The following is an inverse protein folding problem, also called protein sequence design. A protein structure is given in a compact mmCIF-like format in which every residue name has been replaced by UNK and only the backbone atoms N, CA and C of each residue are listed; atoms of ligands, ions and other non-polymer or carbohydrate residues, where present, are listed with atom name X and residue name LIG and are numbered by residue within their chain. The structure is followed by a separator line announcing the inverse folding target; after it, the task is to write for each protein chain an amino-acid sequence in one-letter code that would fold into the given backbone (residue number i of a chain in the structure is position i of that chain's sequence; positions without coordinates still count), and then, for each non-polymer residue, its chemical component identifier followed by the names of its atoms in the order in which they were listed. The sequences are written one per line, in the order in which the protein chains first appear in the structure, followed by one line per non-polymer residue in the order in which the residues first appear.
data_IF_867346448420
#
_entry.id   IF_867346448420
#
_cell.length_a   1.000
_cell.length_b   1.000
_cell.length_c   1.000
_cell.angle_alpha   90.00
_cell.angle_beta   90.00
_cell.angle_gamma   90.00
#
_symmetry.space_group_name_H-M   'P 1'
#
loop_
_entity.id
_entity.type
_entity.pdbx_description
1 polymer ?
#
# COMPACT_ATOMS: atom_id res chain seq x y z
N UNK A 1 -11.99 23.57 71.85
CA UNK A 1 -12.21 22.39 71.07
C UNK A 1 -12.46 22.83 69.55
N UNK A 2 -12.44 24.29 68.47
CA UNK A 2 -13.09 24.38 67.65
C UNK A 2 -12.23 24.18 66.58
N UNK A 3 -10.99 23.83 66.66
CA UNK A 3 -10.24 24.09 65.45
C UNK A 3 -10.23 22.36 64.81
N UNK A 4 -10.71 21.43 65.41
CA UNK A 4 -10.68 20.03 64.48
C UNK A 4 -11.87 20.73 63.67
N UNK A 5 -13.01 20.88 63.59
CA UNK A 5 -14.10 21.00 62.95
C UNK A 5 -14.04 21.80 61.29
N UNK A 6 -13.14 22.88 61.44
CA UNK A 6 -12.58 23.78 60.62
C UNK A 6 -11.70 23.25 59.77
N UNK A 7 -11.07 22.09 60.34
CA UNK A 7 -9.61 21.28 59.30
C UNK A 7 -10.44 19.74 58.82
N UNK A 8 -11.98 19.59 59.24
CA UNK A 8 -12.17 18.83 58.51
C UNK A 8 -13.24 19.27 57.06
N UNK A 9 -13.70 20.69 57.57
CA UNK A 9 -14.55 21.37 56.69
C UNK A 9 -13.28 21.38 55.37
N UNK A 10 -12.30 22.18 55.46
CA UNK A 10 -11.36 22.20 54.45
C UNK A 10 -10.75 20.90 53.81
N UNK A 11 -10.54 20.06 54.87
CA UNK A 11 -10.32 18.86 53.66
C UNK A 11 -11.23 18.24 52.62
N UNK A 12 -12.96 18.31 53.34
CA UNK A 12 -13.88 17.58 52.13
C UNK A 12 -13.80 18.74 51.33
N UNK A 13 -13.78 19.94 51.61
CA UNK A 13 -14.11 20.90 50.36
C UNK A 13 -13.08 20.69 49.46
N UNK A 14 -11.53 20.59 49.56
CA UNK A 14 -10.18 20.39 48.62
C UNK A 14 -10.74 19.06 48.24
N UNK A 15 -11.27 18.12 48.70
CA UNK A 15 -11.37 16.35 48.72
C UNK A 15 -12.88 16.73 46.98
N UNK A 16 -13.98 17.35 47.03
CA UNK A 16 -14.54 17.72 46.43
C UNK A 16 -13.85 18.76 45.27
N UNK A 17 -13.49 19.49 45.32
CA UNK A 17 -13.14 20.01 43.96
C UNK A 17 -12.09 20.07 43.26
N UNK A 18 -10.78 18.47 43.75
CA UNK A 18 -10.21 18.04 42.90
C UNK A 18 -11.16 16.55 42.26
N UNK A 19 -12.06 16.31 42.69
CA UNK A 19 -13.03 14.97 42.36
C UNK A 19 -13.39 15.70 41.05
N UNK A 20 -13.75 16.97 40.95
CA UNK A 20 -14.57 17.95 39.98
C UNK A 20 -13.68 18.07 38.73
N UNK A 21 -12.23 18.37 38.94
CA UNK A 21 -11.68 18.56 38.02
C UNK A 21 -11.04 17.49 37.15
N UNK A 22 -10.95 16.02 37.95
CA UNK A 22 -10.70 14.95 37.09
C UNK A 22 -11.40 14.42 36.17
N UNK A 23 -12.57 14.70 36.15
CA UNK A 23 -13.67 14.09 35.51
C UNK A 23 -13.49 14.95 34.20
N UNK A 24 -13.48 15.73 33.98
CA UNK A 24 -13.33 16.89 32.59
C UNK A 24 -12.77 16.68 31.70
N UNK A 25 -11.39 15.89 32.03
CA UNK A 25 -10.52 15.32 30.73
C UNK A 25 -10.76 14.12 29.99
N UNK A 26 -12.05 13.56 30.31
CA UNK A 26 -11.91 12.03 29.71
C UNK A 26 -12.76 12.39 27.98
N UNK A 27 -13.51 13.40 27.90
CA UNK A 27 -14.47 13.95 26.92
C UNK A 27 -14.20 14.13 25.55
N UNK A 28 -13.10 13.85 24.91
CA UNK A 28 -12.29 14.19 23.61
C UNK A 28 -11.87 12.69 22.83
N UNK A 29 -13.06 11.36 22.97
CA UNK A 29 -12.65 11.02 22.17
C UNK A 29 -13.42 11.13 21.08
N UNK A 30 -12.57 11.50 19.75
CA UNK A 30 -12.98 11.73 18.39
C UNK A 30 -13.30 10.42 17.10
N UNK A 31 -14.78 10.42 17.54
CA UNK A 31 -14.54 9.06 16.49
C UNK A 31 -13.64 8.99 15.07
N UNK A 32 -13.36 7.76 14.93
CA UNK A 32 -12.74 7.35 13.79
C UNK A 32 -13.39 8.14 12.44
N UNK A 33 -12.13 8.98 11.21
CA UNK A 33 -13.37 8.99 9.71
C UNK A 33 -13.93 7.87 9.39
N UNK A 34 -14.92 7.72 8.70
CA UNK A 34 -15.06 6.81 7.69
C UNK A 34 -14.22 6.81 7.04
N UNK A 35 -13.45 5.05 6.81
CA UNK A 35 -12.75 4.92 6.50
C UNK A 35 -13.11 4.87 4.70
N UNK A 36 -12.40 5.40 3.55
CA UNK A 36 -12.31 5.69 2.15
C UNK A 36 -12.24 4.45 1.28
N UNK A 37 -13.36 4.57 0.18
CA UNK A 37 -12.83 3.34 -0.69
C UNK A 37 -12.88 4.35 -2.18
N UNK A 38 -11.36 3.25 -2.65
CA UNK A 38 -11.07 3.52 -3.89
C UNK A 38 -11.17 2.45 -4.93
N UNK A 39 -11.76 2.75 -6.05
CA UNK A 39 -12.18 2.08 -6.90
C UNK A 39 -11.51 2.42 -8.30
N UNK A 40 -10.76 1.52 -8.87
CA UNK A 40 -10.09 1.39 -9.34
C UNK A 40 -9.93 0.57 -11.17
N UNK A 41 -10.39 0.83 -11.80
CA UNK A 41 -10.14 0.44 -13.14
C UNK A 41 -8.99 0.81 -14.15
N UNK A 42 -8.61 -1.02 -14.38
CA UNK A 42 -7.47 -0.73 -15.11
C UNK A 42 -7.78 -1.10 -16.93
N UNK A 43 -7.05 -0.52 -17.88
CA UNK A 43 -7.62 -0.94 -19.41
C UNK A 43 -6.87 -0.85 -20.20
N UNK A 44 -6.34 -2.23 -20.66
CA UNK A 44 -5.07 -1.85 -21.21
C UNK A 44 -5.43 -2.09 -22.76
N UNK A 45 -4.90 -1.39 -23.90
CA UNK A 45 -4.72 -1.76 -24.79
C UNK A 45 -4.37 -3.12 -25.48
N UNK A 46 -5.12 -3.75 -26.54
CA UNK A 46 -4.94 -4.80 -27.28
C UNK A 46 -3.18 -4.29 -28.09
N UNK A 47 -2.79 -3.41 -28.10
CA UNK A 47 -1.09 -3.10 -28.62
C UNK A 47 -0.46 -2.82 -27.24
N UNK A 48 -0.57 -2.99 -26.19
CA UNK A 48 0.06 -2.58 -24.80
C UNK A 48 1.45 -3.31 -25.08
N UNK A 49 2.43 -2.40 -24.70
CA UNK A 49 3.90 -2.91 -24.49
C UNK A 49 4.89 -3.83 -25.51
N UNK A 50 4.30 -3.39 -26.74
CA UNK A 50 5.04 -3.98 -27.89
C UNK A 50 6.40 -4.72 -27.74
N UNK A 51 6.68 -5.97 -28.29
CA UNK A 51 7.90 -6.75 -28.49
C UNK A 51 8.77 -6.13 -28.99
N UNK A 52 9.99 -6.33 -29.11
CA UNK A 52 11.07 -5.87 -30.71
C UNK A 52 10.19 -5.94 -32.06
N UNK A 53 10.15 -6.61 -32.26
CA UNK A 53 8.96 -7.18 -33.37
C UNK A 53 7.30 -6.32 -33.24
N UNK A 54 7.54 -5.85 -32.70
CA UNK A 54 5.78 -5.21 -32.47
C UNK A 54 4.80 -5.88 -31.64
N UNK A 55 5.46 -7.51 -31.26
CA UNK A 55 4.02 -8.42 -30.32
C UNK A 55 3.50 -7.53 -29.35
N UNK A 56 1.98 -7.29 -29.31
CA UNK A 56 2.13 -7.20 -27.61
C UNK A 56 2.18 -7.71 -26.44
N UNK A 57 2.76 -7.20 -25.46
CA UNK A 57 3.08 -7.96 -24.36
C UNK A 57 2.34 -7.66 -22.69
N UNK A 58 2.68 -8.36 -21.75
CA UNK A 58 1.79 -8.26 -20.46
C UNK A 58 2.97 -7.02 -20.16
N UNK A 59 2.47 -6.25 -19.00
CA UNK A 59 3.44 -5.37 -18.04
C UNK A 59 3.03 -5.70 -17.18
N UNK A 60 3.87 -5.44 -15.70
CA UNK A 60 3.45 -5.66 -13.96
C UNK A 60 3.04 -3.86 -13.65
N UNK A 61 2.04 -3.58 -13.57
CA UNK A 61 1.49 -2.58 -12.57
C UNK A 61 2.25 -2.61 -11.01
N UNK A 62 2.21 -1.52 -10.51
CA UNK A 62 2.36 -1.43 -9.08
C UNK A 62 1.44 -0.16 -9.12
N UNK A 63 0.43 -0.69 -7.93
CA UNK A 63 -0.48 0.76 -7.50
C UNK A 63 0.39 1.02 -6.30
N UNK A 64 0.14 2.19 -5.90
CA UNK A 64 0.54 2.90 -4.21
C UNK A 64 0.03 3.78 -4.13
N UNK A 65 -0.69 3.42 -2.69
CA UNK A 65 -1.14 4.69 -1.89
C UNK A 65 -0.20 4.93 -1.07
N UNK A 66 0.26 6.72 -1.33
CA UNK A 66 0.88 7.65 -0.86
C UNK A 66 0.64 8.67 0.01
N UNK A 67 1.49 8.89 1.19
CA UNK A 67 0.90 10.30 1.83
C UNK A 67 1.60 12.01 1.17
N UNK A 68 2.86 11.35 0.46
CA UNK A 68 2.99 12.35 -0.10
C UNK A 68 3.78 11.87 -1.95
N UNK A 69 4.12 12.98 -2.22
CA UNK A 69 4.30 12.35 -4.34
C UNK A 69 5.76 12.81 -4.67
N UNK A 70 6.59 13.64 -3.46
CA UNK A 70 7.70 13.84 -3.68
C UNK A 70 9.07 12.92 -4.50
N UNK A 71 8.60 11.73 -3.31
CA UNK A 71 10.02 10.57 -3.86
C UNK A 71 9.51 9.96 -4.50
N UNK A 72 8.22 9.82 -5.06
CA UNK A 72 8.22 9.06 -5.88
C UNK A 72 7.85 9.93 -7.76
N UNK A 73 7.42 10.52 -7.62
CA UNK A 73 8.23 12.24 -8.65
C UNK A 73 9.61 12.05 -8.78
N UNK A 74 10.65 12.13 -7.69
CA UNK A 74 11.87 12.30 -8.15
C UNK A 74 12.41 11.21 -8.35
N UNK A 75 12.42 9.78 -8.35
CA UNK A 75 13.08 8.92 -8.29
C UNK A 75 12.97 8.44 -9.53
N UNK A 76 13.97 7.39 -10.06
CA UNK A 76 13.95 7.08 -11.54
C UNK A 76 13.12 5.51 -11.64
N UNK A 77 13.17 5.32 -12.44
CA UNK A 77 12.09 3.74 -12.48
C UNK A 77 12.65 2.24 -11.83
N UNK A 78 14.30 2.31 -11.78
CA UNK A 78 14.77 1.39 -11.15
C UNK A 78 15.29 1.68 -9.99
N UNK A 79 15.18 2.70 -9.12
CA UNK A 79 15.12 3.31 -7.95
C UNK A 79 13.15 2.41 -7.33
N UNK A 80 12.57 2.68 -7.92
CA UNK A 80 10.90 2.36 -7.94
C UNK A 80 10.92 0.80 -8.17
N UNK A 81 11.51 0.04 -8.51
CA UNK A 81 11.55 -1.07 -9.20
C UNK A 81 12.07 -1.92 -7.92
N UNK A 82 13.37 -1.28 -7.48
CA UNK A 82 14.13 -2.50 -6.59
C UNK A 82 14.36 -1.87 -5.48
N UNK A 83 14.11 -0.42 -5.35
CA UNK A 83 14.10 0.07 -3.87
C UNK A 83 12.89 1.03 -2.91
N UNK A 84 11.87 0.16 -3.64
CA UNK A 84 10.75 1.10 -3.52
C UNK A 84 10.32 1.79 -1.75
N UNK A 85 10.81 0.83 -1.02
CA UNK A 85 10.39 1.18 0.45
C UNK A 85 11.69 2.06 1.22
N UNK A 86 12.79 1.66 0.43
CA UNK A 86 13.70 3.31 0.49
C UNK A 86 13.56 4.55 0.44
N UNK A 87 13.02 4.63 -1.07
CA UNK A 87 13.24 5.36 -2.08
C UNK A 87 12.24 6.21 -1.45
N UNK A 88 10.79 5.74 -0.86
CA UNK A 88 9.39 6.34 -0.33
C UNK A 88 9.50 6.33 1.32
N UNK A 89 9.77 5.35 1.52
CA UNK A 89 10.14 5.98 3.52
C UNK A 89 8.76 5.61 3.69
N UNK A 90 8.40 6.17 4.96
CA UNK A 90 7.23 6.67 5.51
C UNK A 90 5.97 7.44 4.60
N UNK A 91 6.43 7.68 3.45
CA UNK A 91 5.42 7.86 2.49
C UNK A 91 4.48 7.06 1.52
N UNK A 92 4.94 5.85 1.73
CA UNK A 92 4.40 4.71 1.06
C UNK A 92 3.60 3.87 2.16
N UNK A 93 2.05 4.06 2.02
CA UNK A 93 1.29 3.33 2.78
C UNK A 93 0.72 2.07 2.27
N UNK A 94 0.25 2.09 1.43
CA UNK A 94 0.37 0.30 0.72
C UNK A 94 0.97 0.47 -0.43
N UNK A 95 0.60 -0.86 -0.92
CA UNK A 95 1.03 -1.50 -2.76
C UNK A 95 0.83 -2.51 -3.01
N UNK A 96 0.06 -2.27 -4.06
CA UNK A 96 -0.32 -3.88 -5.27
C UNK A 96 0.28 -4.10 -6.04
N UNK A 97 1.20 -5.07 -6.50
CA UNK A 97 1.56 -5.23 -7.79
C UNK A 97 0.25 -6.31 -8.70
N UNK A 98 0.56 -6.24 -10.16
CA UNK A 98 -0.45 -6.89 -10.71
C UNK A 98 0.40 -7.26 -12.14
N UNK A 99 0.22 -8.05 -12.40
CA UNK A 99 0.74 -8.66 -14.35
C UNK A 99 -1.16 -8.40 -14.89
N UNK A 100 -1.20 -7.54 -16.01
CA UNK A 100 -2.12 -6.91 -17.00
C UNK A 100 -1.86 -7.31 -18.31
N UNK A 101 -2.61 -7.99 -18.98
CA UNK A 101 -2.18 -8.83 -20.66
C UNK A 101 -2.78 -7.70 -21.36
N UNK A 102 -2.24 -7.72 -22.51
CA UNK A 102 -3.11 -6.87 -24.24
C UNK A 102 -4.63 -7.18 -24.19
N UNK A 103 -5.61 -6.13 -23.66
CA UNK A 103 -7.07 -6.20 -24.05
C UNK A 103 -7.36 -6.46 -22.66
N UNK A 104 -6.63 -6.37 -21.55
CA UNK A 104 -7.65 -6.75 -20.18
C UNK A 104 -8.54 -5.89 -19.58
N UNK A 105 -9.12 -6.07 -19.11
CA UNK A 105 -9.92 -5.09 -17.69
C UNK A 105 -10.10 -5.21 -16.54
N UNK A 106 -9.24 -4.62 -15.67
CA UNK A 106 -9.34 -5.43 -14.30
C UNK A 106 -10.23 -4.22 -13.83
N UNK A 107 -10.98 -4.59 -12.25
CA UNK A 107 -11.90 -4.22 -11.78
C UNK A 107 -11.34 -4.37 -9.97
N UNK A 108 -10.61 -3.31 -9.35
CA UNK A 108 -10.43 -3.33 -8.21
C UNK A 108 -11.38 -2.27 -6.96
N UNK A 109 -11.19 -2.72 -5.67
CA UNK A 109 -11.91 -2.49 -4.79
C UNK A 109 -11.28 -2.41 -3.27
N UNK A 110 -10.69 -1.03 -2.68
CA UNK A 110 -10.04 -1.26 -2.04
C UNK A 110 -10.20 -0.02 -1.04
N UNK A 111 -9.60 -0.50 0.54
CA UNK A 111 -10.17 0.65 1.64
C UNK A 111 -8.53 1.06 1.79
N UNK A 112 -8.79 2.49 1.95
CA UNK A 112 -7.19 3.15 1.66
C UNK A 112 -7.33 3.20 3.24
N UNK A 113 -5.54 3.07 3.35
CA UNK A 113 -4.81 2.89 4.35
C UNK A 113 -5.54 4.84 4.97
N UNK A 114 -5.29 4.78 5.86
CA UNK A 114 -5.17 6.02 7.09
C UNK A 114 -4.11 7.28 6.69
N UNK A 115 -4.70 8.46 6.28
CA UNK A 115 -3.36 9.25 5.51
C UNK A 115 -2.93 8.94 3.91
N UNK A 116 -3.75 8.12 3.25
CA UNK A 116 -3.69 8.22 1.95
C UNK A 116 -4.30 10.01 1.21
N UNK A 117 -3.67 10.15 0.71
CA UNK A 117 -3.54 11.37 -0.21
C UNK A 117 -3.60 10.95 -1.53
N UNK A 118 -2.94 10.51 -1.97
CA UNK A 118 -2.51 10.34 -3.87
C UNK A 118 -2.36 8.66 -3.88
N UNK A 119 -3.20 8.12 -5.04
CA UNK A 119 -2.91 7.19 -5.95
C UNK A 119 -1.65 7.53 -6.55
N UNK A 120 -0.56 6.55 -6.43
CA UNK A 120 0.08 6.35 -7.78
C UNK A 120 0.47 5.07 -8.72
N UNK A 121 0.90 4.99 -9.76
CA UNK A 121 0.97 4.19 -10.81
C UNK A 121 2.35 4.12 -11.64
N UNK A 122 2.81 2.87 -11.17
CA UNK A 122 4.33 2.66 -12.02
C UNK A 122 3.70 1.38 -12.75
N UNK A 123 4.20 1.47 -14.00
CA UNK A 123 4.40 0.68 -15.07
C UNK A 123 5.47 0.12 -15.53
N UNK A 124 5.79 -1.01 -15.81
CA UNK A 124 7.12 -1.58 -16.46
C UNK A 124 6.75 -1.99 -17.98
N UNK A 125 6.94 -1.16 -18.25
CA UNK A 125 7.19 -1.25 -20.26
C UNK A 125 8.52 -1.99 -20.25
N UNK A 126 8.96 -2.25 -21.69
CA UNK A 126 9.54 -2.49 -22.30
C UNK A 126 10.70 -1.78 -22.59
N UNK A 127 10.11 -0.81 -22.99
CA UNK A 127 10.90 0.61 -23.43
C UNK A 127 10.77 1.69 -22.35
N UNK A 128 11.59 1.99 -20.85
CA UNK A 128 11.26 2.45 -20.21
C UNK A 128 11.62 3.80 -20.80
N UNK A 129 12.88 3.69 -21.47
CA UNK A 129 13.16 5.14 -21.60
C UNK A 129 12.18 6.27 -22.21
N UNK A 130 11.97 5.54 -23.11
CA UNK A 130 10.57 6.07 -24.21
C UNK A 130 9.52 6.18 -23.38
N UNK A 131 9.33 5.04 -22.64
CA UNK A 131 7.73 5.28 -22.41
C UNK A 131 7.33 6.54 -21.13
N UNK A 132 5.92 6.40 -21.00
CA UNK A 132 5.79 7.87 -19.76
C UNK A 132 5.21 6.35 -19.34
N UNK A 133 6.04 6.26 -18.32
CA UNK A 133 5.69 4.95 -17.13
C UNK A 133 4.76 5.12 -15.77
N UNK A 134 5.18 6.40 -15.61
CA UNK A 134 4.12 6.87 -14.21
C UNK A 134 2.96 7.91 -14.14
N UNK A 135 1.90 7.55 -13.31
CA UNK A 135 1.10 8.47 -13.18
C UNK A 135 0.67 8.49 -11.83
N UNK A 136 0.04 10.02 -11.21
CA UNK A 136 -0.16 10.19 -10.03
C UNK A 136 -1.21 11.19 -10.14
N UNK A 137 -2.19 10.60 -9.06
CA UNK A 137 -3.60 11.74 -9.26
C UNK A 137 -3.83 11.85 -7.61
N UNK A 138 -4.18 13.13 -7.11
CA UNK A 138 -4.60 13.00 -5.55
C UNK A 138 -6.29 12.55 -5.21
N UNK A 139 -6.23 12.14 -3.83
CA UNK A 139 -7.63 11.69 -3.71
C UNK A 139 -8.67 12.55 -2.71
N UNK A 140 -9.63 12.48 -2.84
CA UNK A 140 -10.73 13.36 -2.32
C UNK A 140 -10.37 12.87 -0.71
N UNK A 141 -9.97 14.12 0.01
CA UNK A 141 -9.95 14.09 1.68
C UNK A 141 -10.90 13.04 2.13
N UNK A 142 -12.01 13.47 1.88
CA UNK A 142 -13.34 12.70 2.94
C UNK A 142 -14.21 12.29 2.23
N UNK A 143 -13.86 11.21 0.75
CA UNK A 143 -14.98 10.60 0.44
C UNK A 143 -14.36 9.54 -0.83
N UNK A 144 -15.21 8.34 -0.96
CA UNK A 144 -14.96 7.65 -1.71
C UNK A 144 -15.02 8.00 -3.32
N UNK A 145 -13.79 7.73 -4.13
CA UNK A 145 -13.24 8.05 -5.30
C UNK A 145 -13.28 6.47 -6.30
N UNK A 146 -13.40 7.19 -7.07
CA UNK A 146 -13.19 6.04 -8.89
C UNK A 146 -12.35 6.94 -9.50
N UNK A 147 -11.38 5.74 -10.48
CA UNK A 147 -10.32 6.26 -11.34
C UNK A 147 -10.32 5.27 -12.43
N UNK A 148 -9.80 5.27 -13.17
CA UNK A 148 -9.71 4.37 -14.69
C UNK A 148 -8.43 4.87 -14.71
N UNK A 149 -7.36 3.60 -15.02
CA UNK A 149 -5.84 3.79 -15.60
C UNK A 149 -6.06 2.90 -16.69
N UNK A 150 -5.85 3.83 -17.59
CA UNK A 150 -5.78 3.67 -19.18
C UNK A 150 -4.03 2.81 -19.59
N UNK A 151 -3.83 1.99 -19.74
CA UNK A 151 -2.49 1.50 -20.03
C UNK A 151 -2.54 1.55 -21.87
N UNK A 152 -1.87 2.26 -22.74
CA UNK A 152 -1.54 2.59 -23.92
C UNK A 152 -0.24 1.57 -24.48
N UNK A 153 0.34 1.77 -25.47
CA UNK A 153 1.05 0.38 -25.84
C UNK A 153 2.73 0.89 -24.87
N UNK A 154 2.82 1.97 -24.63
CA UNK A 154 4.30 2.77 -23.87
C UNK A 154 4.03 3.64 -22.84
N UNK A 155 2.50 4.03 -22.68
CA UNK A 155 2.26 4.75 -21.30
C UNK A 155 0.91 4.69 -20.71
N UNK A 156 1.44 5.18 -19.30
CA UNK A 156 -0.16 5.27 -18.61
C UNK A 156 -1.01 6.64 -18.23
N UNK A 157 -1.84 6.76 -18.39
CA UNK A 157 -2.77 7.62 -17.85
C UNK A 157 -3.99 7.34 -16.80
N UNK A 158 -3.95 8.04 -15.70
CA UNK A 158 -4.92 8.17 -14.50
C UNK A 158 -6.19 9.49 -15.02
N UNK A 159 -7.63 8.87 -14.98
CA UNK A 159 -8.41 9.69 -15.27
C UNK A 159 -9.61 9.46 -14.42
N UNK A 160 -10.69 10.34 -13.87
CA UNK A 160 -11.92 10.06 -12.97
C UNK A 160 -12.22 9.19 -13.69
N UNK A 161 -12.60 7.88 -12.54
CA UNK A 161 -13.69 6.98 -13.22
C UNK A 161 -15.17 7.11 -12.99
N UNK A 162 -15.68 7.09 -14.33
CA UNK A 162 -17.17 7.30 -14.08
C UNK A 162 -17.70 6.17 -13.14
N UNK A 163 -18.58 6.39 -12.35
CA UNK A 163 -19.22 5.09 -11.50
C UNK A 163 -19.27 4.24 -11.76
N UNK A 164 -20.34 2.85 -10.90
CA UNK A 164 -20.12 1.78 -11.04
C UNK A 164 -20.90 0.99 -12.67
N UNK A 165 -21.54 2.33 -13.45
CA UNK A 165 -22.20 1.72 -14.57
C UNK A 165 -21.92 2.11 -15.92
N UNK A 166 -20.47 2.52 -15.74
CA UNK A 166 -19.96 3.26 -17.31
C UNK A 166 -19.21 2.60 -17.79
N UNK A 167 -19.37 0.80 -17.82
CA UNK A 167 -18.64 0.06 -18.19
C UNK A 167 -18.71 -0.67 -19.88
N UNK A 168 -18.67 0.72 -20.99
CA UNK A 168 -19.40 -0.58 -21.97
C UNK A 168 -17.90 -0.35 -23.26
N UNK A 169 -17.85 -1.83 -23.09
CA UNK A 169 -16.69 -2.42 -23.43
C UNK A 169 -16.67 -4.06 -23.12
N UNK A 170 -17.04 -5.11 -24.12
CA UNK A 170 -17.57 -6.37 -23.98
C UNK A 170 -16.20 -7.34 -24.07
N UNK A 171 -15.30 -7.13 -22.65
CA UNK A 171 -14.36 -7.84 -22.55
C UNK A 171 -14.87 -7.79 -20.54
N UNK A 172 -15.05 -8.99 -20.29
CA UNK A 172 -15.44 -9.21 -18.68
C UNK A 172 -14.67 -8.87 -17.55
N UNK A 173 -14.57 -8.01 -17.08
CA UNK A 173 -13.46 -7.72 -16.59
C UNK A 173 -12.68 -8.78 -15.04
N UNK A 174 -11.91 -9.26 -15.23
CA UNK A 174 -11.09 -10.04 -14.34
C UNK A 174 -11.25 -9.26 -12.58
N UNK A 175 -12.21 -9.60 -11.47
CA UNK A 175 -12.68 -8.88 -10.27
C UNK A 175 -10.69 -9.94 -9.41
N UNK A 176 -9.85 -8.70 -9.30
CA UNK A 176 -8.74 -9.31 -8.54
C UNK A 176 -9.71 -9.18 -6.42
N UNK A 177 -9.33 -10.28 -6.20
CA UNK A 177 -8.65 -9.85 -4.64
C UNK A 177 -7.49 -9.31 -4.66
N UNK A 178 -7.26 -7.76 -4.48
CA UNK A 178 -6.12 -7.69 -4.45
C UNK A 178 -5.20 -8.08 -3.05
N UNK A 179 -3.71 -7.69 -3.42
CA UNK A 179 -2.98 -8.42 -2.21
C UNK A 179 -2.30 -7.44 -2.19
N UNK A 180 -2.61 -5.73 -1.17
CA UNK A 180 -2.32 -5.22 -1.14
C UNK A 180 -1.45 -5.11 0.46
N UNK A 181 -0.09 -5.02 -0.24
CA UNK A 181 0.91 -5.51 1.24
C UNK A 181 1.06 -3.63 2.06
N UNK A 182 1.24 -3.67 3.41
CA UNK A 182 0.75 -2.48 3.83
C UNK A 182 2.53 -2.14 3.64
N UNK A 183 3.05 -0.74 3.74
CA UNK A 183 4.62 -0.96 2.90
C UNK A 183 5.07 0.30 4.53
N UNK A 184 4.36 0.31 4.83
CA UNK A 184 4.23 1.10 6.35
C UNK A 184 4.45 0.48 7.41
N UNK A 185 5.97 -0.50 7.71
CA UNK A 185 5.97 -0.98 9.21
C UNK A 185 7.97 -0.13 9.59
N UNK A 186 7.69 0.09 10.67
CA UNK A 186 9.05 0.74 11.30
C UNK A 186 9.93 -0.47 10.97
N UNK A 187 11.48 0.26 10.71
CA UNK A 187 12.45 -0.18 10.82
C UNK A 187 13.26 -1.42 12.10
N UNK A 188 11.82 -2.52 12.49
CA UNK A 188 12.20 -3.40 13.73
C UNK A 188 13.44 -4.01 13.56
N UNK A 189 14.36 -3.74 14.22
CA UNK A 189 15.68 -4.76 14.39
C UNK A 189 15.15 -6.16 14.57
N UNK A 190 15.58 -6.91 14.12
CA UNK A 190 15.76 -8.51 14.01
C UNK A 190 16.92 -8.16 14.51
N UNK A 191 16.92 -8.48 15.76
CA UNK A 191 17.81 -9.40 16.54
C UNK A 191 17.11 -10.51 16.50
N UNK A 192 17.95 -11.89 16.47
CA UNK A 192 17.44 -12.70 17.55
C UNK A 192 16.62 -13.59 15.47
N UNK A 193 17.11 -15.26 15.54
CA UNK A 193 18.00 -15.57 15.72
C UNK A 193 18.60 -16.34 14.16
N UNK A 194 19.76 -16.44 14.19
CA UNK A 194 20.40 -17.45 12.91
C UNK A 194 20.15 -18.79 13.52
N UNK A 195 19.33 -19.68 13.04
CA UNK A 195 19.59 -21.15 13.48
C UNK A 195 20.84 -21.61 11.92
N UNK A 196 22.47 -22.34 12.66
CA UNK A 196 23.32 -22.78 11.62
C UNK A 196 22.27 -23.75 10.97
N UNK A 197 23.12 -23.32 9.49
CA UNK A 197 22.78 -23.91 8.46
C UNK A 197 23.55 -25.37 8.29
N UNK A 198 22.87 -26.20 8.69
CA UNK A 198 23.54 -27.86 8.90
C UNK A 198 24.01 -28.07 7.73
N UNK A 199 25.09 -28.68 6.93
CA UNK A 199 25.41 -29.11 5.91
C UNK A 199 25.00 -30.51 5.37
N UNK A 200 24.40 -30.88 4.35
CA UNK A 200 23.98 -31.92 3.91
C UNK A 200 24.75 -33.37 4.71
N UNK A 201 24.08 -34.51 4.69
CA UNK A 201 24.79 -35.55 5.56
C UNK A 201 25.45 -36.33 4.39
N UNK A 202 26.58 -36.47 4.94
CA UNK A 202 27.18 -37.51 3.36
C UNK A 202 26.75 -38.89 3.72
N UNK A 203 26.01 -39.65 2.73
CA UNK A 203 26.23 -41.15 2.70
C UNK A 203 27.34 -41.96 3.11
N UNK A 204 27.40 -42.50 4.40
CA UNK A 204 28.50 -43.18 4.32
C UNK A 204 28.01 -44.60 3.63
N UNK A 205 28.95 -44.48 2.02
CA UNK A 205 29.29 -46.35 1.00
C UNK A 205 29.65 -46.95 2.20
N UNK A 206 29.01 -47.92 2.32
CA UNK A 206 29.40 -49.52 3.02
C UNK A 206 30.73 -49.87 2.29
N UNK A 207 31.97 -50.01 3.35
CA UNK A 207 33.17 -50.83 2.69
C UNK A 207 33.37 -52.02 4.07
N UNK A 208 32.83 -53.10 3.92
CA UNK A 208 32.83 -54.34 5.19
C UNK A 208 34.42 -54.68 3.68
N UNK A 209 34.91 -55.23 4.40
CA UNK A 209 36.46 -55.98 4.40
C UNK A 209 36.50 -57.35 5.12
N UNK A 210 36.69 -58.32 4.16
CA UNK A 210 37.59 -59.33 4.47
C UNK A 210 37.31 -60.69 3.92
N UNK A 211 38.77 -60.89 3.08
CA UNK A 211 39.18 -62.74 2.23
C UNK A 211 38.17 -63.53 2.98
N UNK A 212 37.57 -64.58 2.24
CA UNK A 212 37.93 -65.84 1.19
C UNK A 212 38.44 -66.10 0.29
#
# INVERSE_FOLDING_TARGET
MPDRARRLGRALLAACLAACVGAFLSACATAPAPQRTVRITVLASPALNPDGDGRPSPVMVRLYELADTDGFQQAGFFDLSDHDKEVLGANALARMVVAVRPGERLALCHALEPGSRHLAVMVAYRDIYRARWRGVVTLPPSADSAWTVVLGPDSVAIQPGTGPDAATGTSAARKLQPYWSKLSGAIGSVAGSARPIQPPAMLKGQAHVLEQ
#
